data_IF_283147242151
#
_entry.id   IF_283147242151
#
_cell.length_a   1.000
_cell.length_b   1.000
_cell.length_c   1.000
_cell.angle_alpha   90.00
_cell.angle_beta   90.00
_cell.angle_gamma   90.00
#
_symmetry.space_group_name_H-M   'P 1'
#
loop_
_entity.id
_entity.type
_entity.pdbx_description
1 polymer ?
#
# COMPACT_ATOMS: atom_id res chain seq x y z
N UNK A 1 3.21 -10.55 0.61
CA UNK A 1 2.74 -10.10 -1.03
C UNK A 1 2.34 -8.91 -1.44
N UNK A 2 3.51 -7.98 -2.15
CA UNK A 2 2.73 -6.40 -2.25
C UNK A 2 2.49 -5.92 -3.25
N UNK A 3 1.46 -5.87 -3.62
CA UNK A 3 0.83 -5.12 -5.36
C UNK A 3 0.55 -3.35 -4.20
N UNK A 4 1.49 -2.41 -5.88
CA UNK A 4 0.74 -1.44 -5.22
C UNK A 4 0.77 -1.13 -7.14
N UNK A 5 0.61 0.49 -7.35
CA UNK A 5 -0.10 0.83 -8.25
C UNK A 5 0.08 2.47 -8.26
N UNK A 6 0.73 3.28 -8.95
CA UNK A 6 0.81 4.54 -8.82
C UNK A 6 0.66 5.75 -10.22
N UNK A 7 0.02 6.63 -10.06
CA UNK A 7 0.05 7.27 -11.57
C UNK A 7 0.39 8.60 -11.11
N UNK A 8 1.87 9.20 -12.01
CA UNK A 8 1.85 10.69 -11.80
C UNK A 8 1.40 11.37 -12.96
N UNK A 9 1.04 12.79 -12.27
CA UNK A 9 0.43 13.53 -13.72
C UNK A 9 1.81 14.49 -13.64
N UNK A 10 1.44 15.40 -15.56
CA UNK A 10 2.77 16.44 -15.29
C UNK A 10 2.08 17.63 -14.87
N UNK A 11 1.05 17.33 -14.59
CA UNK A 11 0.68 18.62 -13.59
C UNK A 11 1.66 18.52 -12.10
N UNK A 12 2.57 17.65 -11.54
CA UNK A 12 3.44 17.70 -10.37
C UNK A 12 2.49 16.85 -8.68
N UNK A 13 1.27 16.39 -9.80
CA UNK A 13 0.47 15.52 -8.63
C UNK A 13 0.98 14.08 -9.10
N UNK A 14 1.22 13.18 -7.46
CA UNK A 14 0.69 12.20 -7.68
C UNK A 14 0.09 11.31 -7.02
N UNK A 15 -0.30 10.63 -7.03
CA UNK A 15 -1.42 9.30 -6.52
C UNK A 15 -1.06 7.93 -6.42
N UNK A 16 -0.49 7.51 -5.37
CA UNK A 16 0.00 5.81 -5.51
C UNK A 16 -1.27 5.20 -4.53
N UNK A 17 -1.38 3.95 -4.69
CA UNK A 17 -1.65 2.91 -3.76
C UNK A 17 -1.39 1.66 -3.42
N UNK A 18 -0.99 1.30 -2.73
CA UNK A 18 -0.22 -0.05 -1.91
C UNK A 18 -1.05 -0.87 -0.93
N UNK A 19 -0.97 -2.10 -1.55
CA UNK A 19 -1.85 -2.94 -0.96
C UNK A 19 -0.68 -3.80 -0.49
N UNK A 20 -0.58 -4.06 1.22
CA UNK A 20 0.54 -4.69 1.86
C UNK A 20 -0.01 -5.85 2.44
N UNK A 21 0.14 -6.89 1.41
CA UNK A 21 -0.33 -8.25 2.72
C UNK A 21 0.90 -9.42 3.05
N UNK A 22 0.81 -8.74 4.45
CA UNK A 22 1.66 -9.22 5.19
C UNK A 22 1.36 -10.91 5.55
N UNK A 23 2.55 -11.36 4.89
CA UNK A 23 2.73 -12.81 5.25
C UNK A 23 3.27 -13.62 6.57
N UNK A 24 2.66 -12.53 7.06
CA UNK A 24 2.86 -12.94 8.90
C UNK A 24 2.47 -14.13 9.88
N UNK A 25 2.42 -15.28 9.29
CA UNK A 25 1.97 -16.35 10.03
C UNK A 25 2.86 -16.33 11.30
N UNK A 26 2.63 -15.83 11.96
CA UNK A 26 4.00 -15.41 13.89
C UNK A 26 2.91 -16.83 14.71
N UNK A 27 1.81 -16.91 14.82
CA UNK A 27 0.96 -18.06 15.59
C UNK A 27 -0.10 -18.31 14.74
N UNK A 28 -0.16 -19.71 15.05
CA UNK A 28 -1.43 -20.90 15.03
C UNK A 28 -2.79 -20.79 15.60
N UNK A 29 -2.91 -19.80 16.34
CA UNK A 29 -4.11 -19.19 17.57
C UNK A 29 -4.28 -17.84 16.78
N UNK A 30 -5.11 -17.80 15.62
CA UNK A 30 -6.39 -16.95 15.66
C UNK A 30 -5.60 -16.18 14.31
N UNK A 31 -5.01 -16.80 12.67
CA UNK A 31 -4.48 -15.44 12.02
C UNK A 31 -5.00 -14.23 11.79
N UNK A 32 -4.18 -13.11 12.28
CA UNK A 32 -4.01 -11.76 11.93
C UNK A 32 -4.17 -10.99 11.02
N UNK A 33 -4.91 -11.58 9.86
CA UNK A 33 -4.83 -11.36 8.49
C UNK A 33 -3.80 -9.35 7.92
N UNK A 34 -3.00 -9.01 8.24
CA UNK A 34 -2.18 -8.09 8.22
C UNK A 34 -2.22 -7.42 6.85
N UNK A 35 -3.50 -6.87 6.72
CA UNK A 35 -4.25 -6.30 5.53
C UNK A 35 -3.86 -5.24 5.53
N UNK A 36 -2.60 -4.13 5.21
CA UNK A 36 -2.53 -2.81 5.18
C UNK A 36 -2.79 -2.01 3.69
N UNK A 37 -3.75 -1.05 4.13
CA UNK A 37 -3.92 -0.20 2.30
C UNK A 37 -3.18 1.25 2.89
N UNK A 38 -2.69 1.32 1.75
CA UNK A 38 -1.37 2.65 2.13
C UNK A 38 -2.00 3.38 0.83
N UNK A 39 -2.44 4.73 1.32
CA UNK A 39 -2.75 5.83 0.09
C UNK A 39 -1.55 7.19 0.24
N UNK A 40 -1.39 7.18 -1.02
CA UNK A 40 0.13 8.37 -0.63
C UNK A 40 -0.20 9.41 -2.08
N UNK A 41 -0.27 10.85 -1.71
CA UNK A 41 -0.79 11.78 -2.24
C UNK A 41 0.87 12.25 -2.36
N UNK A 42 0.75 12.73 -3.59
CA UNK A 42 2.38 13.52 -3.36
C UNK A 42 1.80 14.44 -3.95
N UNK A 43 2.67 16.19 -4.01
CA UNK A 43 2.33 17.45 -4.58
C UNK A 43 3.54 17.80 -4.68
N UNK A 44 4.50 18.06 -5.95
CA UNK A 44 5.62 19.06 -6.17
C UNK A 44 5.20 20.12 -6.75
N UNK A 45 5.60 20.87 -6.16
CA UNK A 45 5.35 22.46 -6.06
C UNK A 45 6.33 22.58 -6.75
#
# INVERSE_FOLDING_TARGET
>A
MNFGGGFKTNSGVSLGVRYHLGLGDIYDEGSPQNRVWQFSLGFNL
#
